data_IF_283933087093
#
_entry.id   IF_283933087093
#
_cell.length_a   1.000
_cell.length_b   1.000
_cell.length_c   1.000
_cell.angle_alpha   90.00
_cell.angle_beta   90.00
_cell.angle_gamma   90.00
#
_symmetry.space_group_name_H-M   'P 1'
#
loop_
_entity.id
_entity.type
_entity.pdbx_description
1 polymer ?
#
# COMPACT_ATOMS: atom_id res chain seq x y z
N UNK A 1 -24.84 0.32 9.69
CA UNK A 1 -24.41 -0.81 8.95
C UNK A 1 -24.08 -0.19 7.29
N UNK A 2 -25.31 -0.22 6.98
CA UNK A 2 -25.20 0.09 5.45
C UNK A 2 -24.38 1.21 5.18
N UNK A 3 -24.20 2.14 5.83
CA UNK A 3 -23.36 3.05 4.99
C UNK A 3 -22.20 2.69 5.35
N UNK A 4 -21.25 2.26 5.77
CA UNK A 4 -19.94 1.62 6.10
C UNK A 4 -19.52 0.52 5.15
N UNK A 5 -20.67 -0.57 4.65
CA UNK A 5 -20.27 -1.36 3.45
C UNK A 5 -20.23 -0.42 1.80
N UNK A 6 -21.19 0.21 1.99
CA UNK A 6 -21.25 1.23 0.97
C UNK A 6 -20.05 2.19 0.27
N UNK A 7 -19.74 2.92 1.61
CA UNK A 7 -18.68 3.44 1.72
C UNK A 7 -17.26 2.81 1.23
N UNK A 8 -17.13 1.57 2.01
CA UNK A 8 -15.45 0.64 1.50
C UNK A 8 -15.98 -0.29 -0.23
N UNK A 9 -16.92 -0.04 -0.39
CA UNK A 9 -17.40 -0.32 -1.99
C UNK A 9 -16.81 1.22 -2.83
N UNK A 10 -17.27 2.00 -2.43
CA UNK A 10 -16.40 3.33 -3.23
C UNK A 10 -15.41 3.10 -3.47
N UNK A 11 -14.57 3.40 -1.88
CA UNK A 11 -13.29 3.18 -1.70
C UNK A 11 -12.43 1.78 -2.64
N UNK A 12 -13.58 0.88 -2.70
CA UNK A 12 -12.65 -0.69 -3.64
C UNK A 12 -12.74 0.14 -4.92
N UNK A 13 -13.73 0.13 -5.65
CA UNK A 13 -14.08 1.39 -7.28
C UNK A 13 -13.01 1.88 -6.73
N UNK A 14 -12.60 2.94 -7.03
CA UNK A 14 -11.12 3.66 -6.38
C UNK A 14 -9.81 3.15 -7.21
N UNK A 15 -9.74 1.37 -6.51
CA UNK A 15 -8.74 0.72 -6.17
C UNK A 15 -9.18 0.06 -7.99
N UNK A 16 -10.14 -0.49 -8.97
CA UNK A 16 -10.71 -0.53 -9.89
C UNK A 16 -9.66 0.25 -11.43
N UNK A 17 -9.01 0.03 -11.81
CA UNK A 17 -8.78 0.78 -13.00
C UNK A 17 -8.68 -0.22 -14.22
N UNK A 18 -9.38 -1.26 -14.28
CA UNK A 18 -10.11 -2.11 -15.04
C UNK A 18 -11.42 -2.27 -15.00
N UNK A 19 -11.58 -2.18 -16.03
CA UNK A 19 -13.54 -2.03 -16.13
C UNK A 19 -13.62 -3.46 -16.79
N UNK A 20 -13.23 -4.55 -16.76
CA UNK A 20 -13.12 -5.82 -17.40
C UNK A 20 -13.37 -6.88 -16.49
N UNK A 21 -12.70 -6.44 -15.38
CA UNK A 21 -12.65 -7.37 -13.84
C UNK A 21 -13.77 -7.30 -13.18
N UNK A 22 -14.61 -7.93 -12.32
CA UNK A 22 -16.03 -8.18 -11.73
C UNK A 22 -15.77 -7.05 -10.91
N UNK A 23 -16.60 -6.35 -10.61
CA UNK A 23 -16.84 -5.57 -9.64
C UNK A 23 -16.27 -5.59 -8.01
N UNK A 24 -16.09 -6.61 -7.87
CA UNK A 24 -15.68 -7.47 -6.53
C UNK A 24 -14.45 -7.54 -6.60
N UNK A 25 -13.64 -7.52 -7.67
CA UNK A 25 -11.95 -7.79 -8.02
C UNK A 25 -11.35 -6.92 -8.02
N UNK A 26 -10.31 -6.63 -7.94
CA UNK A 26 -9.24 -6.03 -8.35
C UNK A 26 -7.48 -6.50 -8.41
N UNK A 27 -6.69 -5.51 -9.33
CA UNK A 27 -5.33 -6.32 -9.27
C UNK A 27 -4.50 -5.99 -8.05
N UNK A 28 -4.00 -6.82 -7.64
CA UNK A 28 -2.70 -6.81 -6.82
C UNK A 28 -1.99 -5.17 -6.64
N UNK A 29 -1.55 -5.01 -8.28
CA UNK A 29 -0.83 -3.90 -8.54
C UNK A 29 -1.12 -2.73 -8.13
N UNK A 30 -2.65 -2.34 -8.46
CA UNK A 30 -3.67 -1.57 -8.05
C UNK A 30 -3.83 -1.48 -6.41
N UNK A 31 -3.69 -2.40 -5.59
CA UNK A 31 -3.38 -2.04 -4.51
C UNK A 31 -1.92 -1.52 -4.36
N UNK A 32 -1.23 -2.54 -4.96
CA UNK A 32 0.20 -1.58 -4.43
C UNK A 32 0.78 -0.37 -4.53
N UNK A 33 0.06 0.34 -6.09
CA UNK A 33 0.41 1.41 -6.12
C UNK A 33 -0.37 2.42 -4.75
N UNK A 34 -1.80 2.10 -4.82
CA UNK A 34 -1.95 3.17 -3.72
C UNK A 34 -0.94 2.77 -2.14
N UNK A 35 -0.81 1.83 -1.85
CA UNK A 35 0.19 1.43 -0.52
C UNK A 35 1.40 2.02 -0.53
N UNK A 36 1.90 2.56 -2.08
CA UNK A 36 3.11 3.09 -2.19
C UNK A 36 2.79 4.88 -2.10
N UNK A 37 1.31 5.19 -2.60
CA UNK A 37 1.09 7.01 -2.47
C UNK A 37 1.30 7.21 -1.00
N UNK A 38 0.40 5.87 -0.33
CA UNK A 38 0.22 6.19 1.55
C UNK A 38 1.75 5.78 1.78
N UNK A 39 2.63 6.16 1.20
CA UNK A 39 4.09 5.53 2.32
C UNK A 39 4.75 4.76 2.66
N UNK A 40 3.83 3.52 2.61
CA UNK A 40 4.39 2.44 2.42
C UNK A 40 5.59 1.62 2.22
N UNK A 41 7.00 1.09 3.16
CA UNK A 41 8.20 0.74 2.29
C UNK A 41 7.49 -0.26 1.40
N UNK A 42 8.42 -1.15 0.82
CA UNK A 42 8.42 -1.92 -0.33
C UNK A 42 8.17 -3.34 0.36
N UNK A 43 8.75 -3.56 1.57
CA UNK A 43 8.35 -4.72 2.80
C UNK A 43 7.39 -4.89 3.43
N UNK A 44 6.59 -3.87 3.97
CA UNK A 44 5.62 -3.43 4.22
C UNK A 44 4.33 -3.90 3.54
N UNK A 45 4.54 -3.08 2.02
CA UNK A 45 3.46 -3.23 0.76
C UNK A 45 3.64 -4.90 0.46
N UNK A 46 4.82 -5.23 0.14
CA UNK A 46 4.76 -7.10 0.26
C UNK A 46 3.97 -7.86 0.97
N UNK A 47 4.27 -7.84 2.82
CA UNK A 47 3.95 -8.08 3.52
C UNK A 47 1.86 -8.16 3.86
N UNK A 48 1.86 -7.09 3.23
CA UNK A 48 0.36 -6.66 3.06
C UNK A 48 -0.47 -7.59 1.53
N UNK A 49 0.14 -7.37 0.87
CA UNK A 49 -0.27 -7.96 -0.65
C UNK A 49 -0.43 -9.56 -0.02
N UNK A 50 0.51 -10.36 0.64
CA UNK A 50 1.22 -11.56 0.59
C UNK A 50 -0.15 -11.97 1.51
N UNK A 51 -0.92 -11.29 2.63
CA UNK A 51 -2.07 -11.32 3.47
C UNK A 51 -3.57 -10.94 2.40
N UNK A 52 -3.57 -10.12 1.55
CA UNK A 52 -4.84 -10.06 1.07
C UNK A 52 -4.85 -10.43 -0.27
N UNK A 53 -3.71 -11.23 -0.92
CA UNK A 53 -3.58 -11.97 -2.06
C UNK A 53 -4.01 -13.10 -1.58
N UNK A 54 -5.02 -14.09 -1.89
CA UNK A 54 -4.63 -15.72 -2.14
C UNK A 54 -2.92 -16.15 -3.07
N UNK A 55 -2.41 -16.84 -2.72
CA UNK A 55 -1.41 -17.37 -3.30
C UNK A 55 -1.72 -18.42 -4.41
N UNK A 56 -0.95 -17.06 -5.40
CA UNK A 56 -1.55 -17.54 -7.28
C UNK A 56 -2.70 -16.57 -7.45
N UNK A 57 -3.11 -15.84 -7.31
CA UNK A 57 -4.28 -15.31 -8.32
C UNK A 57 -3.99 -13.84 -8.94
N UNK A 58 -2.94 -13.29 -8.06
CA UNK A 58 -2.83 -12.08 -9.14
C UNK A 58 -3.48 -10.72 -8.78
N UNK A 59 -5.20 -11.45 -7.94
CA UNK A 59 -6.11 -10.52 -7.59
C UNK A 59 -6.58 -10.24 -6.57
N UNK A 60 -7.31 -9.49 -5.71
CA UNK A 60 -7.71 -9.24 -4.50
C UNK A 60 -9.48 -9.05 -4.37
N UNK A 61 -10.06 -9.48 -4.01
CA UNK A 61 -11.50 -9.73 -3.40
C UNK A 61 -12.12 -8.39 -2.58
N UNK A 62 -12.99 -8.37 -3.16
CA UNK A 62 -13.78 -6.63 -1.81
C UNK A 62 -14.00 -7.67 -0.38
N UNK A 63 -14.61 -8.50 -0.67
CA UNK A 63 -14.73 -9.60 0.78
C UNK A 63 -13.39 -9.40 1.99
N UNK A 64 -11.92 -9.95 1.07
CA UNK A 64 -11.00 -9.53 1.63
C UNK A 64 -10.55 -8.37 1.73
N UNK A 65 -10.53 -7.49 1.11
CA UNK A 65 -10.29 -5.93 1.09
C UNK A 65 -11.33 -5.34 2.36
N UNK A 66 -12.31 -6.01 2.16
CA UNK A 66 -13.05 -5.00 3.67
C UNK A 66 -12.66 -5.63 5.01
N UNK A 67 -11.84 -6.57 5.18
CA UNK A 67 -11.12 -7.02 6.79
C UNK A 67 -10.02 -5.77 7.06
N UNK A 68 -9.41 -5.38 5.69
CA UNK A 68 -8.65 -4.29 6.57
C UNK A 68 -8.76 -2.64 5.88
N UNK A 69 -9.84 -2.25 5.98
CA UNK A 69 -10.77 -0.78 5.58
C UNK A 69 -9.75 0.38 6.94
N UNK A 70 -10.14 -0.17 7.78
CA UNK A 70 -9.45 0.59 8.90
C UNK A 70 -8.08 1.08 8.77
N UNK A 71 -7.50 0.52 8.00
CA UNK A 71 -5.84 0.85 7.57
C UNK A 71 -5.70 1.11 6.33
N UNK A 72 -6.63 1.17 5.33
CA UNK A 72 -6.75 1.71 4.39
C UNK A 72 -7.45 3.08 4.28
N UNK A 73 -8.42 3.64 5.27
CA UNK A 73 -8.73 4.64 5.78
C UNK A 73 -7.48 5.49 6.10
N UNK A 74 -6.53 5.34 6.84
CA UNK A 74 -4.78 5.80 7.41
C UNK A 74 -4.27 5.81 5.92
N UNK A 75 -4.18 5.09 4.86
CA UNK A 75 -3.28 5.23 3.80
C UNK A 75 -3.32 6.12 3.12
N UNK A 76 -5.12 6.77 2.93
CA UNK A 76 -5.52 7.83 2.33
C UNK A 76 -6.04 8.47 2.92
N UNK A 77 -5.52 9.25 4.34
CA UNK A 77 -5.64 9.86 5.32
C UNK A 77 -4.34 10.44 4.87
N UNK A 78 -3.00 9.65 4.99
CA UNK A 78 -1.69 10.07 4.29
C UNK A 78 -1.61 10.66 3.60
N UNK A 79 -2.22 10.13 2.04
CA UNK A 79 -2.19 10.85 0.74
C UNK A 79 -2.61 12.47 0.97
N UNK A 80 -4.36 12.29 1.83
CA UNK A 80 -4.72 13.40 1.69
C UNK A 80 -3.70 14.50 2.46
N UNK A 81 -2.85 14.29 3.58
CA UNK A 81 -2.57 15.21 4.39
C UNK A 81 -0.76 15.68 3.44
N UNK A 82 -0.90 14.90 2.55
CA UNK A 82 0.41 15.17 1.64
C UNK A 82 0.49 14.35 0.40
N UNK A 83 -0.19 15.07 -0.63
CA UNK A 83 -0.07 14.59 -1.79
C UNK A 83 0.64 14.90 -2.97
N UNK A 84 1.49 15.67 -2.36
CA UNK A 84 2.77 16.55 -3.41
C UNK A 84 4.17 15.68 -2.69
N UNK A 85 4.17 14.30 -2.36
CA UNK A 85 5.45 14.37 -2.16
C UNK A 85 6.89 13.87 -2.84
N UNK A 86 7.69 14.60 -2.69
CA UNK A 86 9.18 15.11 -3.09
C UNK A 86 9.55 14.24 -2.74
N UNK A 87 10.29 12.81 -4.34
CA UNK A 87 11.01 11.68 -4.16
C UNK A 87 12.48 12.35 -3.74
N UNK A 88 12.78 13.39 -3.73
CA UNK A 88 13.93 14.10 -3.76
C UNK A 88 14.69 13.04 -2.08
N UNK A 89 14.41 12.42 -0.75
CA UNK A 89 14.75 12.27 0.08
C UNK A 89 15.10 10.66 -0.18
N UNK A 90 15.20 9.97 -1.27
CA UNK A 90 15.64 8.75 -0.81
C UNK A 90 17.02 8.53 -0.79
N UNK A 91 17.82 9.47 -1.38
CA UNK A 91 19.52 9.54 -1.52
C UNK A 91 20.15 9.44 -0.46
N UNK A 92 19.34 10.16 0.69
CA UNK A 92 20.38 9.96 2.31
C UNK A 92 21.24 9.21 2.97
N UNK A 93 20.39 7.89 2.83
CA UNK A 93 19.99 7.34 4.53
C UNK A 93 20.91 5.79 3.68
N UNK A 94 22.00 5.67 2.76
CA UNK A 94 22.91 4.49 2.68
C UNK A 94 24.28 5.00 2.58
N UNK A 95 24.67 5.53 3.42
CA UNK A 95 25.95 6.26 3.56
C UNK A 95 26.63 5.88 5.38
N UNK A 96 26.66 5.78 5.90
CA UNK A 96 27.38 5.36 7.19
C UNK A 96 27.32 4.02 7.60
N UNK A 97 28.71 3.73 6.65
CA UNK A 97 29.48 2.40 7.20
C UNK A 97 30.40 2.57 7.12
N UNK A 98 31.22 3.49 7.54
CA UNK A 98 33.07 3.73 7.26
C UNK A 98 33.44 4.62 8.82
N UNK A 99 33.90 3.75 9.52
CA UNK A 99 35.32 4.33 10.51
C UNK A 99 35.61 3.18 11.05
N UNK A 100 36.11 2.46 11.42
CA UNK A 100 36.97 1.62 11.86
C UNK A 100 38.67 1.49 11.96
N UNK A 101 39.38 2.68 11.50
CA UNK A 101 40.38 2.98 12.20
C UNK A 101 40.84 2.92 13.72
N UNK A 102 42.20 1.99 13.57
CA UNK A 102 43.11 2.05 14.10
C UNK A 102 42.80 2.05 16.39
N UNK A 103 43.03 1.61 16.86
CA UNK A 103 44.61 1.43 17.73
C UNK A 103 44.42 1.34 19.47
N UNK A 104 44.58 -0.08 19.51
CA UNK A 104 45.36 -0.34 20.78
C UNK A 104 46.53 -1.08 20.46
N UNK A 105 47.73 -0.55 21.14
CA UNK A 105 48.69 -0.71 22.20
C UNK A 105 49.46 -2.28 21.40
#
# INVERSE_FOLDING_TARGET
MLCFVTFAQELFQLLQTDTLLPSDVTTTMALYIELAAGRLSTTDSATILSKLSRPSAGYIHFLDYLMYIPFFIKVHQTIIDNPLYDFTQMSATTSKEGNQGGNRK
#
